data_IF_444466050663
#
_entry.id   IF_444466050663
#
_cell.length_a   1.000
_cell.length_b   1.000
_cell.length_c   1.000
_cell.angle_alpha   90.00
_cell.angle_beta   90.00
_cell.angle_gamma   90.00
#
_symmetry.space_group_name_H-M   'P 1'
#
loop_
_entity.id
_entity.type
_entity.pdbx_description
1 polymer ?
#
# COMPACT_ATOMS: atom_id res chain seq x y z
N UNK A 1 -2.62 -20.21 19.70
CA UNK A 1 -2.16 -19.82 18.99
C UNK A 1 -1.21 -18.80 18.98
N UNK A 2 -0.23 -18.61 18.71
CA UNK A 2 0.43 -16.99 18.82
C UNK A 2 0.28 -16.65 17.00
N UNK A 3 -0.72 -15.14 17.56
CA UNK A 3 -1.10 -14.70 16.30
C UNK A 3 -0.32 -14.12 15.36
N UNK A 4 -0.16 -14.07 14.37
CA UNK A 4 0.72 -13.91 13.16
C UNK A 4 0.93 -12.36 12.81
N UNK A 5 1.74 -11.50 13.32
CA UNK A 5 1.65 -10.12 13.11
C UNK A 5 2.34 -10.17 11.80
N UNK A 6 3.43 -10.60 11.60
CA UNK A 6 4.33 -10.50 9.72
C UNK A 6 3.73 -11.38 9.27
N UNK A 7 3.83 -11.27 7.94
CA UNK A 7 3.45 -12.11 6.47
C UNK A 7 4.61 -11.49 5.51
N UNK A 8 5.34 -12.41 5.35
CA UNK A 8 6.55 -12.27 4.73
C UNK A 8 6.85 -13.08 3.06
N UNK A 9 6.40 -12.79 2.23
CA UNK A 9 6.04 -13.56 0.58
C UNK A 9 6.81 -12.46 -0.33
N UNK A 10 8.29 -11.90 0.02
CA UNK A 10 8.79 -11.20 -0.53
C UNK A 10 9.70 -12.24 -1.83
N UNK A 11 9.92 -11.94 -2.75
CA UNK A 11 10.56 -13.00 -3.84
C UNK A 11 9.88 -13.95 -4.44
N UNK A 12 8.11 -14.05 -3.76
CA UNK A 12 7.43 -15.23 -4.70
C UNK A 12 6.83 -15.22 -6.26
N UNK A 13 7.83 -15.52 -6.73
CA UNK A 13 7.64 -15.00 -8.22
C UNK A 13 6.45 -15.76 -9.02
N UNK A 14 6.19 -16.78 -8.33
CA UNK A 14 4.59 -16.74 -9.15
C UNK A 14 3.49 -16.20 -8.03
N UNK A 15 3.56 -15.23 -7.30
CA UNK A 15 2.46 -14.89 -7.14
C UNK A 15 1.98 -13.46 -7.90
N UNK A 16 0.71 -13.45 -8.42
CA UNK A 16 0.27 -12.93 -9.06
C UNK A 16 -0.81 -11.87 -8.86
N UNK A 17 -1.53 -12.01 -7.36
CA UNK A 17 -2.40 -11.77 -7.14
C UNK A 17 -2.24 -12.12 -5.62
N UNK A 18 -2.62 -10.84 -4.51
CA UNK A 18 -2.62 -11.55 -2.76
C UNK A 18 -4.30 -12.16 -2.68
N UNK A 19 -4.03 -13.16 -2.12
CA UNK A 19 -5.36 -13.85 -2.01
C UNK A 19 -6.25 -12.92 -1.44
N UNK A 20 -7.11 -12.88 -2.36
CA UNK A 20 -8.81 -12.07 -1.78
C UNK A 20 -9.96 -13.05 -0.85
N UNK A 21 -9.23 -12.79 0.36
CA UNK A 21 -10.37 -13.39 1.82
C UNK A 21 -11.62 -13.27 1.71
N UNK A 22 -12.23 -12.44 1.18
CA UNK A 22 -13.94 -12.24 1.26
C UNK A 22 -14.26 -13.30 -0.01
N UNK A 23 -13.96 -13.09 -1.40
CA UNK A 23 -13.88 -14.15 -2.10
C UNK A 23 -13.61 -15.22 -1.39
N UNK A 24 -13.10 -16.42 -1.01
CA UNK A 24 -12.67 -17.25 -0.07
C UNK A 24 -13.85 -17.41 1.02
N UNK A 25 -13.84 -16.09 1.77
CA UNK A 25 -15.39 -16.55 2.13
C UNK A 25 -16.87 -16.67 1.61
N UNK A 26 -16.86 -16.11 0.41
CA UNK A 26 -18.18 -16.12 -0.41
C UNK A 26 -18.28 -17.96 -0.79
N UNK A 27 -17.16 -18.60 -1.82
CA UNK A 27 -16.87 -19.81 -1.72
C UNK A 27 -16.92 -20.79 -0.84
N UNK A 28 -18.29 -21.42 -0.54
CA UNK A 28 -18.35 -22.44 0.43
C UNK A 28 -17.46 -23.48 0.52
N UNK A 29 -16.39 -23.49 0.93
CA UNK A 29 -15.28 -24.16 1.38
C UNK A 29 -15.04 -24.58 2.45
N UNK A 30 -14.21 -26.06 3.13
CA UNK A 30 -14.85 -26.12 4.46
C UNK A 30 -14.15 -25.22 5.34
N UNK A 31 -15.01 -24.85 6.55
CA UNK A 31 -14.30 -23.71 7.48
C UNK A 31 -13.57 -24.17 8.30
N UNK A 32 -12.81 -24.99 8.25
CA UNK A 32 -11.52 -24.94 9.14
C UNK A 32 -10.38 -24.35 9.06
N UNK A 33 -9.88 -24.25 7.67
CA UNK A 33 -8.95 -23.48 6.67
C UNK A 33 -9.43 -21.78 6.82
N UNK A 34 -10.27 -21.70 6.92
CA UNK A 34 -10.78 -20.11 6.81
C UNK A 34 -11.02 -19.63 7.84
N UNK A 35 -11.33 -20.33 9.00
CA UNK A 35 -11.43 -19.79 10.42
C UNK A 35 -9.41 -18.86 10.26
N UNK A 36 -8.41 -19.99 10.25
CA UNK A 36 -7.19 -19.58 10.08
C UNK A 36 -6.61 -18.53 9.22
N UNK A 37 -7.13 -18.67 8.08
CA UNK A 37 -6.80 -17.27 7.55
C UNK A 37 -7.35 -15.93 7.43
N UNK A 38 -8.68 -16.47 8.31
CA UNK A 38 -9.05 -14.69 9.31
C UNK A 38 -8.77 -14.98 10.33
N UNK A 39 -8.48 -15.05 11.11
CA UNK A 39 -8.08 -15.10 12.20
C UNK A 39 -6.63 -14.79 12.46
N UNK A 40 -5.98 -14.87 11.28
CA UNK A 40 -4.30 -14.53 10.85
C UNK A 40 -3.93 -13.00 10.22
N UNK A 41 -5.15 -12.58 9.26
CA UNK A 41 -5.15 -11.40 8.98
C UNK A 41 -5.80 -10.04 9.71
N UNK A 42 -6.78 -10.16 10.75
CA UNK A 42 -7.12 -9.47 11.34
C UNK A 42 -5.76 -9.04 12.48
N UNK A 43 -4.53 -9.21 12.42
CA UNK A 43 -4.20 -8.71 13.56
C UNK A 43 -2.41 -8.60 12.60
N UNK A 44 -2.80 -8.76 11.53
CA UNK A 44 -1.59 -8.27 10.86
C UNK A 44 -0.98 -7.16 10.49
N UNK A 45 0.12 -6.77 11.72
CA UNK A 45 0.80 -5.28 11.68
C UNK A 45 1.56 -4.87 10.31
N UNK A 46 2.39 -6.08 10.15
CA UNK A 46 3.59 -5.83 8.76
C UNK A 46 3.27 -7.09 7.77
N UNK A 47 2.91 -6.75 6.33
CA UNK A 47 2.86 -6.90 5.02
C UNK A 47 4.09 -6.93 4.27
N UNK A 48 5.33 -7.79 3.53
CA UNK A 48 5.92 -7.71 2.74
C UNK A 48 5.77 -8.64 1.20
N UNK A 49 5.97 -7.95 0.57
CA UNK A 49 5.58 -8.74 -0.63
C UNK A 49 6.48 -8.33 -1.96
N UNK A 50 7.80 -7.69 -1.55
CA UNK A 50 9.04 -7.32 -1.91
C UNK A 50 9.53 -8.09 -2.95
N UNK A 51 9.86 -7.38 -4.18
CA UNK A 51 10.44 -8.67 -5.01
C UNK A 51 9.45 -9.39 -6.02
N UNK A 52 8.10 -9.86 -5.89
CA UNK A 52 7.18 -10.50 -6.38
C UNK A 52 6.93 -9.73 -7.50
N UNK A 53 7.59 -9.71 -8.83
CA UNK A 53 7.92 -9.21 -10.05
C UNK A 53 6.75 -9.37 -10.56
N UNK A 54 5.66 -10.55 -10.50
CA UNK A 54 4.59 -11.19 -11.17
C UNK A 54 3.22 -10.56 -10.68
N UNK A 55 3.73 -10.16 -9.69
CA UNK A 55 2.27 -9.18 -8.47
C UNK A 55 1.80 -8.38 -9.46
N UNK A 56 0.53 -8.34 -10.16
CA UNK A 56 -0.02 -7.05 -10.77
C UNK A 56 -0.91 -6.28 -10.48
N UNK A 57 -1.42 -6.81 -9.15
CA UNK A 57 -2.62 -6.07 -8.36
C UNK A 57 -2.60 -6.51 -6.88
N UNK A 58 -3.00 -5.90 -6.29
CA UNK A 58 -3.39 -6.40 -4.45
C UNK A 58 -4.84 -6.25 -4.46
N UNK A 59 -5.95 -7.39 -4.14
CA UNK A 59 -7.09 -7.82 -3.63
C UNK A 59 -7.38 -6.06 -2.85
N UNK A 60 -8.78 -6.11 -2.68
CA UNK A 60 -9.67 -5.56 -1.94
C UNK A 60 -9.53 -5.96 -0.70
N UNK A 61 -9.20 -7.12 -0.29
CA UNK A 61 -8.77 -7.78 1.57
C UNK A 61 -7.54 -6.93 2.24
N UNK A 62 -6.64 -6.08 1.20
CA UNK A 62 -5.84 -5.68 2.05
C UNK A 62 -5.99 -3.73 2.87
N UNK A 63 -7.46 -3.86 2.04
CA UNK A 63 -8.23 -2.58 3.05
C UNK A 63 -8.95 -2.69 3.90
N UNK A 64 -9.03 -3.90 4.49
CA UNK A 64 -9.70 -4.62 5.48
C UNK A 64 -8.55 -4.82 6.64
N UNK A 65 -7.70 -4.73 6.55
CA UNK A 65 -6.20 -5.20 7.49
C UNK A 65 -6.26 -3.87 8.61
N UNK A 66 -7.22 -4.08 9.36
CA UNK A 66 -7.15 -2.42 10.37
C UNK A 66 -5.70 -2.93 11.39
N UNK A 67 -5.01 -3.23 11.17
CA UNK A 67 -3.96 -3.00 11.92
C UNK A 67 -2.68 -2.83 11.37
N UNK A 68 -2.66 -2.45 10.15
CA UNK A 68 -1.59 -2.75 9.15
C UNK A 68 -0.58 -1.56 9.61
N UNK A 69 0.60 -1.59 9.93
CA UNK A 69 1.10 -0.44 9.97
C UNK A 69 2.25 -0.06 8.95
N UNK A 70 2.53 -1.55 8.64
CA UNK A 70 3.70 -1.78 7.19
C UNK A 70 3.51 -2.45 6.38
N UNK A 71 3.73 -1.71 5.19
CA UNK A 71 2.96 -2.42 3.70
C UNK A 71 4.28 -2.35 2.74
N UNK A 72 4.98 -3.28 2.52
CA UNK A 72 6.05 -3.17 1.67
C UNK A 72 5.90 -4.34 0.64
N UNK A 73 6.06 -2.69 -0.45
CA UNK A 73 5.43 -3.52 -1.81
C UNK A 73 6.75 -3.10 -2.76
N UNK A 74 8.10 -3.10 -2.61
CA UNK A 74 9.05 -3.01 -3.48
C UNK A 74 9.58 -3.56 -4.60
N UNK A 75 9.69 -3.04 -5.67
CA UNK A 75 10.55 -4.38 -6.51
C UNK A 75 9.18 -4.62 -7.52
N UNK A 76 8.03 -4.32 -7.45
CA UNK A 76 7.22 -4.72 -8.67
C UNK A 76 6.68 -4.37 -9.41
N UNK A 77 7.09 -5.27 -10.42
CA UNK A 77 7.36 -4.47 -11.83
C UNK A 77 6.30 -4.64 -13.07
N UNK A 78 5.19 -5.29 -12.61
CA UNK A 78 3.79 -5.68 -13.35
C UNK A 78 3.00 -4.49 -12.22
N UNK A 79 3.01 -4.45 -11.03
CA UNK A 79 2.10 -3.45 -10.16
C UNK A 79 1.82 -2.16 -10.36
N UNK A 80 0.59 -1.85 -11.26
CA UNK A 80 0.34 -0.68 -12.18
C UNK A 80 -0.62 0.13 -10.86
N UNK A 81 -1.36 -0.17 -10.18
CA UNK A 81 -2.65 0.44 -9.66
C UNK A 81 -2.36 -0.06 -7.96
N UNK A 82 -2.64 1.07 -7.57
CA UNK A 82 -2.68 0.57 -5.74
C UNK A 82 -4.14 0.91 -5.14
N UNK A 83 -4.66 -0.23 -4.47
CA UNK A 83 -5.83 -0.61 -4.48
C UNK A 83 -6.90 0.50 -3.40
N UNK A 84 -7.85 0.78 -3.50
CA UNK A 84 -8.58 1.50 -2.47
C UNK A 84 -8.60 1.51 -1.10
N UNK A 85 -8.60 2.44 -0.61
CA UNK A 85 -8.19 2.19 1.08
C UNK A 85 -9.10 2.64 1.81
N UNK A 86 -9.43 1.93 3.07
CA UNK A 86 -11.00 2.51 3.70
C UNK A 86 -10.16 2.53 4.92
N UNK A 87 -9.83 3.89 5.85
CA UNK A 87 -8.97 3.77 6.78
C UNK A 87 -8.45 3.01 7.63
N UNK A 88 -6.93 3.79 8.48
CA UNK A 88 -6.53 2.85 9.47
C UNK A 88 -6.22 4.10 10.43
N UNK A 89 -6.54 3.40 11.87
CA UNK A 89 -6.79 4.25 12.90
C UNK A 89 -5.15 4.24 13.99
N UNK A 90 -4.79 5.43 14.42
CA UNK A 90 -4.35 6.35 15.05
C UNK A 90 -2.67 5.29 15.21
N UNK A 91 -2.18 4.78 14.39
CA UNK A 91 -1.31 5.01 14.28
C UNK A 91 -0.09 5.59 13.16
N UNK A 92 1.34 5.38 12.85
CA UNK A 92 2.51 5.25 11.89
C UNK A 92 1.73 4.34 10.74
N UNK A 93 1.65 5.15 9.83
CA UNK A 93 1.49 4.01 8.54
C UNK A 93 2.45 3.83 7.34
N UNK A 94 3.65 3.11 7.06
CA UNK A 94 4.40 3.09 6.52
C UNK A 94 3.93 2.39 5.22
N UNK A 95 3.79 3.24 4.26
CA UNK A 95 3.79 2.54 3.15
C UNK A 95 5.17 2.12 1.56
N UNK A 96 5.57 1.36 1.47
CA UNK A 96 6.85 1.27 0.20
C UNK A 96 6.56 0.92 -0.94
N UNK A 97 6.47 1.48 -1.91
CA UNK A 97 6.34 1.35 -3.48
C UNK A 97 7.43 1.70 -4.51
N UNK A 98 8.93 1.48 -3.85
CA UNK A 98 9.79 1.92 -4.66
C UNK A 98 10.39 1.03 -5.53
N UNK A 99 10.25 1.25 -6.90
CA UNK A 99 10.35 0.60 -8.26
C UNK A 99 9.74 0.24 -8.40
N UNK A 100 8.27 0.36 -8.21
CA UNK A 100 6.92 -0.29 -8.68
C UNK A 100 6.89 0.02 -10.05
N UNK A 101 5.90 -0.10 -11.06
CA UNK A 101 5.22 0.24 -12.15
C UNK A 101 3.99 0.94 -12.18
N UNK A 102 3.38 1.62 -10.53
CA UNK A 102 2.41 2.37 -10.55
C UNK A 102 2.54 3.74 -11.05
N UNK A 103 1.19 3.88 -11.89
CA UNK A 103 1.24 4.93 -12.97
C UNK A 103 0.32 6.27 -11.98
N UNK A 104 -0.32 5.93 -10.74
CA UNK A 104 -1.06 6.71 -9.22
C UNK A 104 -1.37 5.97 -8.60
N UNK A 105 -1.65 7.07 -7.51
CA UNK A 105 -2.24 6.49 -6.44
C UNK A 105 -4.06 6.96 -6.36
N UNK A 106 -4.89 5.67 -5.74
CA UNK A 106 -6.33 6.08 -5.39
C UNK A 106 -6.48 7.34 -4.77
N UNK A 107 -7.93 7.86 -4.93
CA UNK A 107 -8.03 9.27 -4.26
C UNK A 107 -8.44 9.19 -2.98
N UNK A 108 -8.38 7.85 -2.53
CA UNK A 108 -8.45 7.08 -0.89
C UNK A 108 -7.29 7.05 -0.29
N UNK A 109 -6.20 6.84 -1.02
CA UNK A 109 -4.64 7.21 -0.37
C UNK A 109 -5.31 9.02 0.46
N UNK A 110 -5.79 9.59 0.50
CA UNK A 110 -5.88 11.15 1.11
C UNK A 110 -7.13 10.55 2.18
N UNK A 111 -7.77 9.49 2.99
CA UNK A 111 -8.49 9.09 3.24
C UNK A 111 -7.48 8.44 4.24
N UNK A 112 -6.27 8.10 4.40
CA UNK A 112 -5.50 7.53 5.91
C UNK A 112 -5.75 8.77 6.67
N UNK A 113 -5.56 8.21 7.98
CA UNK A 113 -5.24 8.64 9.00
C UNK A 113 -4.15 8.49 9.75
N UNK A 114 -3.38 9.48 10.66
CA UNK A 114 -2.35 9.03 11.63
C UNK A 114 -1.22 9.57 10.74
N UNK A 115 -0.15 9.06 11.16
CA UNK A 115 0.92 9.69 10.28
C UNK A 115 1.76 8.84 9.58
N UNK A 116 1.80 9.24 8.07
CA UNK A 116 2.31 8.37 6.57
C UNK A 116 3.54 8.92 6.36
N UNK A 117 4.35 7.75 5.84
CA UNK A 117 5.46 7.55 5.58
C UNK A 117 4.86 6.80 4.00
N UNK A 118 5.20 7.61 2.83
CA UNK A 118 5.18 6.78 1.40
C UNK A 118 6.45 7.12 0.74
N UNK A 119 7.16 5.79 0.10
CA UNK A 119 8.02 5.44 -0.64
C UNK A 119 7.81 5.57 -1.87
N UNK A 120 7.57 6.30 -2.49
CA UNK A 120 7.78 5.91 -3.98
C UNK A 120 8.76 6.54 -4.92
N UNK A 121 10.25 6.25 -4.36
CA UNK A 121 11.14 6.56 -5.15
C UNK A 121 11.47 4.92 -6.35
N UNK A 122 11.91 6.02 -7.35
CA UNK A 122 12.33 5.29 -8.51
C UNK A 122 11.12 4.82 -8.88
N UNK A 123 9.78 5.03 -8.67
CA UNK A 123 8.36 5.08 -9.41
C UNK A 123 8.44 5.38 -10.80
N UNK A 124 9.31 5.50 -11.76
CA UNK A 124 9.67 5.86 -12.85
C UNK A 124 8.26 5.92 -14.13
N UNK A 125 6.89 5.27 -13.45
CA UNK A 125 5.95 5.43 -14.32
C UNK A 125 5.14 6.12 -13.86
N UNK A 126 4.90 6.79 -12.61
CA UNK A 126 4.04 7.43 -11.56
C UNK A 126 3.98 8.90 -12.65
N UNK A 127 2.97 9.16 -12.76
CA UNK A 127 2.28 10.42 -13.42
C UNK A 127 1.71 11.60 -13.23
N UNK A 128 1.43 11.31 -11.73
CA UNK A 128 0.29 12.03 -10.76
C UNK A 128 0.44 11.55 -9.40
N UNK A 129 0.27 12.29 -8.35
CA UNK A 129 -0.46 12.49 -7.13
C UNK A 129 -1.73 12.51 -6.94
N UNK A 130 -2.65 12.11 -6.22
CA UNK A 130 -4.43 12.58 -6.39
C UNK A 130 -4.14 13.94 -5.84
N UNK A 131 -4.91 14.84 -6.00
CA UNK A 131 -5.09 16.47 -5.87
C UNK A 131 -6.88 16.68 -5.92
N UNK A 132 -7.20 15.77 -4.84
CA UNK A 132 -8.79 15.76 -4.45
C UNK A 132 -8.60 17.48 -3.01
N UNK A 133 -9.97 18.00 -2.85
CA UNK A 133 -9.72 18.62 -2.13
C UNK A 133 -9.99 18.37 -0.22
N UNK A 134 -9.86 17.07 -0.14
CA UNK A 134 -9.05 16.17 0.88
C UNK A 134 -7.86 16.73 1.08
N UNK A 135 -6.69 16.00 -0.01
CA UNK A 135 -5.46 16.33 0.02
C UNK A 135 -4.81 15.62 1.30
N UNK A 136 -3.31 15.28 0.88
CA UNK A 136 -2.44 14.30 1.71
C UNK A 136 -2.17 15.12 3.13
N UNK A 137 -3.36 15.23 3.93
CA UNK A 137 -2.81 15.77 5.08
C UNK A 137 -2.49 15.37 6.25
N UNK A 138 -2.46 13.50 6.15
CA UNK A 138 -2.14 12.30 6.72
C UNK A 138 -0.47 12.48 6.54
N UNK A 139 0.12 12.86 5.53
CA UNK A 139 1.37 12.63 5.20
C UNK A 139 2.21 13.28 6.18
N UNK A 140 3.55 12.98 6.37
CA UNK A 140 4.46 13.26 7.13
C UNK A 140 5.65 13.16 6.61
N UNK A 141 5.80 12.04 5.84
CA UNK A 141 7.02 11.93 4.56
C UNK A 141 6.71 11.14 3.35
N UNK A 142 7.00 11.77 2.23
CA UNK A 142 7.16 11.49 0.74
C UNK A 142 8.38 11.71 0.16
N UNK A 143 8.68 10.20 -0.22
CA UNK A 143 9.90 10.13 -1.41
C UNK A 143 9.52 10.06 -2.70
N UNK A 144 10.11 10.95 -3.68
CA UNK A 144 9.77 10.55 -5.01
C UNK A 144 10.65 10.88 -6.11
N UNK A 145 11.90 10.99 -5.30
CA UNK A 145 13.91 10.33 -6.04
C UNK A 145 13.38 9.30 -7.13
N UNK A 146 13.68 10.08 -8.21
CA UNK A 146 13.85 8.89 -9.32
C UNK A 146 12.41 8.64 -10.20
N UNK A 147 11.44 9.53 -9.59
CA UNK A 147 9.86 9.52 -10.43
C UNK A 147 9.72 9.81 -11.60
N UNK A 148 10.49 9.83 -12.80
CA UNK A 148 10.78 10.48 -14.28
C UNK A 148 9.83 11.36 -14.67
N UNK A 149 8.66 10.34 -14.68
CA UNK A 149 7.31 10.78 -15.23
C UNK A 149 6.83 12.12 -14.43
N UNK A 150 6.92 12.01 -13.42
CA UNK A 150 5.93 12.35 -12.35
C UNK A 150 5.58 14.00 -13.06
N UNK A 151 5.04 14.73 -13.76
CA UNK A 151 5.27 16.54 -13.99
C UNK A 151 5.12 17.50 -12.83
N UNK A 152 3.83 17.27 -12.34
CA UNK A 152 3.99 18.29 -10.94
C UNK A 152 3.02 17.22 -10.00
N UNK A 153 3.70 18.29 -8.41
CA UNK A 153 3.19 17.85 -6.99
C UNK A 153 1.83 18.32 -6.84
N UNK A 154 0.42 17.87 -6.20
CA UNK A 154 -0.22 18.51 -5.85
C UNK A 154 0.17 20.29 -5.36
N UNK A 155 -0.80 20.98 -5.37
CA UNK A 155 -0.53 22.23 -4.82
C UNK A 155 -1.29 22.18 -2.74
N UNK A 156 -2.21 21.16 -2.94
CA UNK A 156 -2.79 20.63 -1.69
C UNK A 156 -1.67 19.74 -0.93
N UNK A 157 -0.21 19.63 -1.21
CA UNK A 157 0.63 19.37 -0.29
C UNK A 157 1.54 20.34 0.49
N UNK A 158 1.82 21.30 -0.53
CA UNK A 158 1.82 23.05 0.32
C UNK A 158 0.61 23.31 1.46
N UNK A 159 -0.04 22.39 2.28
CA UNK A 159 -0.47 22.79 2.73
C UNK A 159 -0.75 21.46 4.02
N UNK A 160 -0.10 20.75 3.84
CA UNK A 160 0.23 19.66 5.22
C UNK A 160 1.13 20.24 5.80
N UNK A 161 0.98 20.53 7.02
CA UNK A 161 1.48 21.43 8.09
C UNK A 161 3.20 19.89 8.26
N UNK A 162 4.03 20.25 8.19
CA UNK A 162 5.24 19.36 8.78
C UNK A 162 5.49 17.98 7.88
N UNK A 163 5.20 18.27 6.88
CA UNK A 163 5.68 17.38 5.57
C UNK A 163 6.94 17.51 5.22
N UNK A 164 7.56 16.54 5.55
CA UNK A 164 8.88 15.97 4.92
C UNK A 164 9.07 15.65 2.90
N UNK A 165 9.11 16.77 1.98
CA UNK A 165 9.12 15.88 0.74
C UNK A 165 10.61 15.12 0.16
N UNK A 166 11.68 14.56 -0.05
CA UNK A 166 12.65 14.44 -0.74
C UNK A 166 12.37 13.70 -2.38
N UNK A 167 13.00 14.96 -2.67
CA UNK A 167 12.81 14.97 -4.49
C UNK A 167 14.30 15.02 -4.63
N UNK A 168 14.97 13.73 -5.16
CA UNK A 168 16.59 14.02 -5.46
C UNK A 168 16.71 14.34 -7.19
N UNK A 169 17.35 15.21 -8.38
CA UNK A 169 17.24 15.09 -9.88
C UNK A 169 18.01 13.87 -9.95
#
# INVERSE_FOLDING_TARGET
MKSLKTLVLSGCLKLKKFPDIVQVLGDRTDIRELSFAIELLFRLVLLTLNGCKNLERLERTISVLKYLSTLKLSGLLKFREFPEKTSSKDQLLEIHLEGTAIRGLPASIELLSGNVLLNLKDCKNLKSLPSTTNGLRSLRMLHLSGCSKLKNVPETLGKVESLEVRLSC
#
